data_IF_509976449090
#
_entry.id   IF_509976449090
#
_cell.length_a   1.000
_cell.length_b   1.000
_cell.length_c   1.000
_cell.angle_alpha   90.00
_cell.angle_beta   90.00
_cell.angle_gamma   90.00
#
_symmetry.space_group_name_H-M   'P 1'
#
loop_
_entity.id
_entity.type
_entity.pdbx_description
1 polymer ?
#
# COMPACT_ATOMS: atom_id res chain seq x y z
N UNK A 1 55.59 66.19 -26.85
CA UNK A 1 55.34 64.93 -27.69
C UNK A 1 53.90 64.49 -27.69
N UNK A 2 52.63 64.36 -28.03
CA UNK A 2 51.93 64.08 -27.79
C UNK A 2 50.81 64.41 -28.68
N UNK A 3 50.16 64.07 -30.06
CA UNK A 3 48.93 64.27 -31.05
C UNK A 3 48.04 63.25 -30.67
N UNK A 4 46.95 63.30 -30.73
CA UNK A 4 45.91 62.57 -29.95
C UNK A 4 44.92 61.92 -30.89
N UNK A 5 44.53 60.55 -30.69
CA UNK A 5 43.81 59.24 -31.17
C UNK A 5 42.92 59.71 -32.04
N UNK A 6 42.71 59.29 -33.02
CA UNK A 6 41.80 58.63 -34.11
C UNK A 6 40.58 58.41 -33.89
N UNK A 7 39.91 59.66 -34.71
CA UNK A 7 38.03 59.84 -34.71
C UNK A 7 37.43 58.78 -35.62
N UNK A 8 36.97 57.76 -35.18
CA UNK A 8 36.06 56.62 -35.56
C UNK A 8 34.94 57.16 -36.20
N UNK A 9 35.11 57.47 -37.55
CA UNK A 9 34.37 58.28 -38.49
C UNK A 9 33.78 57.25 -39.49
N UNK A 10 32.66 56.94 -39.51
CA UNK A 10 31.68 56.31 -40.07
C UNK A 10 32.06 56.14 -41.72
N UNK A 11 31.98 54.92 -42.03
CA UNK A 11 32.47 54.99 -43.56
C UNK A 11 31.43 55.43 -44.79
N UNK A 12 31.67 55.62 -45.96
CA UNK A 12 30.64 56.55 -46.49
C UNK A 12 29.59 54.99 -47.09
N UNK A 13 29.96 53.98 -47.10
CA UNK A 13 29.10 52.65 -47.60
C UNK A 13 28.58 52.32 -45.93
N UNK A 14 28.89 53.06 -45.56
CA UNK A 14 28.16 52.51 -43.87
C UNK A 14 26.65 53.79 -43.71
N UNK A 15 26.90 54.16 -44.19
CA UNK A 15 26.53 55.80 -43.83
C UNK A 15 25.11 55.47 -44.77
N UNK A 16 25.72 55.04 -46.26
CA UNK A 16 24.55 55.20 -47.56
C UNK A 16 23.47 53.99 -46.77
N UNK A 17 24.26 52.79 -46.82
CA UNK A 17 22.83 51.61 -45.75
C UNK A 17 22.59 52.01 -44.79
N UNK A 18 23.33 52.93 -43.89
CA UNK A 18 22.05 53.28 -42.66
C UNK A 18 21.13 54.27 -43.43
N UNK A 19 21.05 55.02 -43.98
CA UNK A 19 20.30 56.12 -44.77
C UNK A 19 19.25 55.16 -45.23
N UNK A 20 20.04 54.25 -46.17
CA UNK A 20 18.91 53.37 -47.20
C UNK A 20 17.96 52.68 -45.96
N UNK A 21 18.56 52.07 -44.76
CA UNK A 21 17.47 51.22 -44.20
C UNK A 21 16.71 52.28 -43.46
N UNK A 22 17.22 53.42 -42.90
CA UNK A 22 16.02 54.09 -42.26
C UNK A 22 15.02 54.71 -43.12
N UNK A 23 15.49 54.70 -44.33
CA UNK A 23 14.14 55.52 -45.30
C UNK A 23 13.31 54.23 -45.76
N UNK A 24 13.68 53.51 -45.97
CA UNK A 24 12.45 51.75 -46.17
C UNK A 24 12.14 51.31 -44.87
N UNK A 25 12.63 51.60 -43.87
CA UNK A 25 12.27 50.51 -42.33
C UNK A 25 10.96 50.67 -42.45
N UNK A 26 10.08 51.52 -42.56
CA UNK A 26 8.50 50.81 -42.31
C UNK A 26 8.01 50.06 -43.78
N UNK A 27 8.55 50.28 -45.05
CA UNK A 27 7.96 49.62 -45.73
C UNK A 27 9.05 47.56 -45.47
N UNK A 28 10.11 47.77 -45.21
CA UNK A 28 10.98 46.31 -44.76
C UNK A 28 9.85 45.71 -43.74
N UNK A 29 9.35 46.87 -42.77
CA UNK A 29 8.45 46.27 -41.66
C UNK A 29 7.05 45.52 -42.23
N UNK A 30 6.66 46.43 -43.35
CA UNK A 30 5.40 45.88 -43.49
C UNK A 30 5.75 44.79 -44.53
N UNK A 31 6.87 44.42 -45.66
CA UNK A 31 6.62 42.80 -46.22
C UNK A 31 6.93 42.02 -45.09
N UNK A 32 7.92 42.35 -44.48
CA UNK A 32 7.92 40.78 -43.16
C UNK A 32 6.95 40.75 -42.55
N UNK A 33 6.47 41.70 -42.11
CA UNK A 33 4.97 41.36 -41.21
C UNK A 33 3.73 40.54 -42.33
N UNK A 34 3.98 41.01 -43.69
CA UNK A 34 2.89 39.90 -44.96
C UNK A 34 3.73 38.27 -45.06
N UNK A 35 4.75 38.75 -45.01
CA UNK A 35 5.39 37.19 -45.14
C UNK A 35 5.16 36.05 -43.97
N UNK A 36 5.51 36.90 -42.80
CA UNK A 36 4.97 36.12 -40.95
C UNK A 36 3.35 35.61 -41.04
N UNK A 37 2.89 36.84 -41.94
CA UNK A 37 1.28 36.22 -42.32
C UNK A 37 1.09 35.31 -42.98
N UNK A 38 1.71 35.11 -44.33
CA UNK A 38 1.53 34.37 -45.42
C UNK A 38 2.33 32.77 -44.33
N UNK A 39 2.87 32.92 -43.88
CA UNK A 39 4.18 31.67 -43.21
C UNK A 39 2.73 31.50 -42.29
N UNK A 40 2.46 32.20 -40.88
CA UNK A 40 1.27 31.26 -40.41
C UNK A 40 0.56 30.83 -41.14
N UNK A 41 -0.29 31.55 -42.16
CA UNK A 41 -1.45 30.56 -42.87
C UNK A 41 -1.36 29.28 -43.47
N UNK A 42 -0.06 29.35 -43.96
CA UNK A 42 0.51 28.12 -44.41
C UNK A 42 0.59 27.10 -43.34
N UNK A 43 0.91 27.26 -42.42
CA UNK A 43 1.46 26.69 -41.59
C UNK A 43 -0.12 25.95 -40.52
N UNK A 44 -0.99 27.00 -40.30
CA UNK A 44 -2.62 26.83 -39.84
C UNK A 44 -2.82 25.77 -40.72
N UNK A 45 -2.77 26.05 -42.13
CA UNK A 45 -3.61 24.51 -42.87
C UNK A 45 -2.87 23.75 -43.20
N UNK A 46 -1.70 23.49 -42.82
CA UNK A 46 -1.22 22.38 -42.44
C UNK A 46 -1.56 21.31 -41.46
N UNK A 47 -1.39 22.14 -40.17
CA UNK A 47 -2.12 21.33 -39.55
C UNK A 47 -3.63 21.20 -39.31
N UNK A 48 -4.26 21.96 -39.94
CA UNK A 48 -5.75 21.22 -39.98
C UNK A 48 -5.78 20.20 -41.07
N UNK A 49 -4.96 20.36 -41.88
CA UNK A 49 -5.39 19.09 -43.37
C UNK A 49 -4.69 17.53 -42.58
N UNK A 50 -3.43 17.87 -41.33
CA UNK A 50 -2.75 16.93 -40.88
C UNK A 50 -3.86 16.08 -39.68
N UNK A 51 -4.80 16.92 -39.06
CA UNK A 51 -5.52 16.56 -38.38
C UNK A 51 -6.63 15.99 -39.13
N UNK A 52 -7.47 16.96 -40.34
CA UNK A 52 -8.33 16.18 -40.64
C UNK A 52 -7.79 14.89 -41.36
N UNK A 53 -6.95 14.40 -42.26
CA UNK A 53 -6.00 13.24 -42.41
C UNK A 53 -6.28 12.09 -40.89
N UNK A 54 -5.78 12.75 -40.18
CA UNK A 54 -6.00 12.07 -38.55
C UNK A 54 -7.32 11.51 -38.16
N UNK A 55 -8.45 12.48 -38.55
CA UNK A 55 -9.83 12.15 -38.14
C UNK A 55 -10.18 11.07 -38.88
N UNK A 56 -9.86 11.41 -40.30
CA UNK A 56 -10.36 10.40 -41.18
C UNK A 56 -9.96 8.81 -41.46
N UNK A 57 -8.39 8.86 -41.24
CA UNK A 57 -7.93 7.58 -41.03
C UNK A 57 -7.72 6.90 -39.42
N UNK A 58 -7.52 7.64 -38.42
CA UNK A 58 -6.96 7.76 -36.99
C UNK A 58 -8.23 6.05 -36.74
N UNK A 59 -9.32 5.87 -37.18
CA UNK A 59 -10.44 5.37 -36.83
C UNK A 59 -10.59 3.86 -37.61
N UNK A 60 -9.55 3.89 -39.06
CA UNK A 60 -9.18 2.88 -39.40
C UNK A 60 -7.83 2.03 -39.11
N UNK A 61 -6.89 3.04 -39.02
CA UNK A 61 -5.74 2.41 -38.28
C UNK A 61 -5.57 1.77 -36.99
N UNK A 62 -6.56 2.34 -36.48
CA UNK A 62 -6.39 1.62 -34.75
C UNK A 62 -7.10 0.57 -34.85
N UNK A 63 -8.34 0.24 -35.75
CA UNK A 63 -9.11 -0.94 -36.43
C UNK A 63 -8.35 -1.72 -36.65
N UNK A 64 -7.26 -1.13 -37.51
CA UNK A 64 -5.69 -2.48 -38.46
C UNK A 64 -5.19 -2.69 -37.06
N UNK A 65 -4.58 -2.07 -36.71
CA UNK A 65 -3.57 -2.35 -35.97
C UNK A 65 -4.32 -3.98 -34.07
N UNK A 66 -5.73 -3.39 -34.04
CA UNK A 66 -6.17 -4.49 -33.06
C UNK A 66 -6.70 -5.81 -34.58
N UNK A 67 -7.06 -5.50 -35.36
CA UNK A 67 -6.74 -6.78 -36.32
C UNK A 67 -5.92 -7.43 -36.82
N UNK A 68 -4.75 -7.05 -36.82
CA UNK A 68 -3.35 -7.39 -37.15
C UNK A 68 -2.62 -8.14 -36.06
N UNK A 69 -3.35 -7.21 -34.71
CA UNK A 69 -2.68 -7.79 -33.41
C UNK A 69 -3.61 -8.38 -32.18
N UNK A 70 -4.56 -8.99 -32.61
CA UNK A 70 -5.48 -9.22 -31.74
C UNK A 70 -4.65 -9.59 -30.43
N UNK A 71 -3.32 -10.11 -30.25
CA UNK A 71 -2.61 -10.08 -28.57
C UNK A 71 -2.24 -9.51 -28.16
N UNK A 72 -1.95 -7.57 -28.95
CA UNK A 72 -0.40 -7.13 -28.88
C UNK A 72 -1.45 -6.84 -27.49
N UNK A 73 -2.62 -6.50 -26.77
CA UNK A 73 -2.82 -6.53 -25.67
C UNK A 73 -4.08 -7.36 -25.15
N UNK A 74 -3.77 -8.16 -24.71
CA UNK A 74 -4.81 -9.11 -24.24
C UNK A 74 -5.61 -9.10 -23.02
N UNK A 75 -6.58 -8.03 -22.91
CA UNK A 75 -7.35 -7.23 -22.36
C UNK A 75 -8.17 -7.92 -21.60
N UNK A 76 -8.68 -9.01 -22.42
CA UNK A 76 -9.44 -10.52 -21.55
C UNK A 76 -8.55 -11.43 -20.16
N UNK A 77 -7.20 -11.36 -20.74
CA UNK A 77 -6.26 -11.89 -19.76
C UNK A 77 -5.54 -10.27 -18.58
N UNK A 78 -5.90 -9.49 -19.13
CA UNK A 78 -5.41 -8.32 -17.90
C UNK A 78 -6.74 -8.23 -17.30
N UNK A 79 -7.93 -8.38 -17.62
CA UNK A 79 -9.67 -8.18 -16.66
C UNK A 79 -9.17 -9.37 -16.03
N UNK A 80 -8.78 -10.75 -16.28
CA UNK A 80 -8.79 -11.77 -15.54
C UNK A 80 -7.36 -11.61 -14.32
N UNK A 81 -6.71 -11.07 -14.94
CA UNK A 81 -5.51 -11.33 -13.60
C UNK A 81 -5.83 -9.98 -12.68
N UNK A 82 -6.46 -9.07 -12.81
CA UNK A 82 -6.53 -8.02 -12.05
C UNK A 82 -8.30 -8.36 -11.09
N UNK A 83 -8.68 -9.21 -11.48
CA UNK A 83 -10.16 -9.69 -10.73
C UNK A 83 -9.95 -10.11 -9.21
N UNK A 84 -10.80 -9.30 -8.44
CA UNK A 84 -10.55 -9.51 -7.03
C UNK A 84 -10.98 -10.81 -6.85
N UNK A 85 -9.98 -11.80 -6.28
CA UNK A 85 -10.10 -13.07 -5.91
C UNK A 85 -10.95 -13.38 -4.21
N UNK A 86 -11.49 -13.98 -3.97
CA UNK A 86 -12.08 -13.96 -2.11
C UNK A 86 -10.96 -14.76 -1.27
N UNK A 87 -11.27 -14.42 -0.19
CA UNK A 87 -10.17 -14.30 0.92
C UNK A 87 -9.84 -16.29 1.20
N UNK A 88 -9.25 -16.69 0.87
CA UNK A 88 -8.30 -17.88 1.73
C UNK A 88 -8.73 -17.91 3.24
N UNK A 89 -9.45 -18.51 3.92
CA UNK A 89 -10.34 -19.31 5.17
C UNK A 89 -9.99 -20.44 5.52
N UNK A 90 -8.94 -20.72 6.57
CA UNK A 90 -8.72 -21.70 7.28
C UNK A 90 -9.40 -21.51 8.00
N UNK A 91 -9.34 -23.42 8.93
CA UNK A 91 -10.10 -23.93 10.19
C UNK A 91 -10.12 -23.06 11.00
N UNK A 92 -11.46 -22.72 11.78
CA UNK A 92 -11.97 -22.19 13.30
C UNK A 92 -11.23 -23.09 13.85
N UNK A 93 -10.39 -22.62 14.84
CA UNK A 93 -9.73 -22.85 15.91
C UNK A 93 -10.52 -22.21 17.12
N UNK A 94 -10.75 -23.03 18.56
CA UNK A 94 -11.25 -22.93 19.38
C UNK A 94 -10.51 -23.59 20.62
N UNK A 95 -9.87 -22.36 21.44
CA UNK A 95 -9.12 -23.01 22.88
C UNK A 95 -9.66 -22.91 23.91
N UNK A 96 -9.75 -23.78 24.68
CA UNK A 96 -10.92 -23.07 26.28
C UNK A 96 -9.31 -22.62 26.93
N UNK A 97 -9.96 -21.48 27.96
CA UNK A 97 -9.09 -20.31 28.53
C UNK A 97 -9.66 -20.49 29.90
N UNK A 98 -9.25 -21.14 30.83
CA UNK A 98 -10.11 -21.22 31.90
C UNK A 98 -11.07 -20.62 32.03
N UNK A 99 -11.84 -21.00 33.56
CA UNK A 99 -12.94 -20.06 34.09
C UNK A 99 -14.52 -20.29 33.17
N UNK A 100 -14.47 -21.17 31.98
CA UNK A 100 -15.47 -21.10 30.74
C UNK A 100 -15.28 -19.87 29.81
N UNK A 101 -14.21 -19.60 29.55
CA UNK A 101 -13.55 -18.45 28.53
C UNK A 101 -13.11 -19.50 27.49
N UNK A 102 -13.42 -19.17 26.23
CA UNK A 102 -12.59 -19.38 25.12
C UNK A 102 -12.11 -18.12 24.18
N UNK A 103 -10.92 -18.78 23.76
CA UNK A 103 -10.36 -17.63 22.62
C UNK A 103 -10.53 -18.79 21.02
N UNK A 104 -10.89 -18.05 19.92
CA UNK A 104 -11.79 -18.66 19.27
C UNK A 104 -10.88 -17.36 17.87
N UNK A 105 -10.13 -18.53 17.15
CA UNK A 105 -9.13 -17.68 15.86
C UNK A 105 -9.39 -18.51 14.62
N UNK A 106 -9.11 -17.30 13.68
CA UNK A 106 -8.92 -18.56 12.40
C UNK A 106 -7.83 -17.57 11.01
N UNK A 107 -7.16 -17.91 10.47
CA UNK A 107 -6.26 -17.86 9.93
C UNK A 107 -6.50 -17.48 8.54
N UNK A 108 -6.20 -16.26 7.62
CA UNK A 108 -6.70 -15.58 6.83
C UNK A 108 -6.03 -14.98 5.85
N UNK A 109 -6.00 -14.95 4.73
CA UNK A 109 -5.22 -14.93 3.86
C UNK A 109 -5.83 -14.04 2.72
N UNK A 110 -5.18 -12.98 2.47
CA UNK A 110 -6.15 -12.13 0.51
C UNK A 110 -5.04 -12.46 0.05
N UNK A 111 -5.50 -12.89 -1.32
CA UNK A 111 -4.43 -13.74 -2.43
C UNK A 111 -4.45 -12.68 -3.32
N UNK A 112 -4.69 -11.36 -3.21
CA UNK A 112 -4.80 -10.13 -4.08
C UNK A 112 -3.50 -9.05 -3.89
N UNK A 113 -2.78 -9.28 -4.74
CA UNK A 113 -1.66 -8.69 -5.02
C UNK A 113 -1.55 -7.27 -5.30
N UNK A 114 -3.11 -6.54 -5.78
CA UNK A 114 -3.14 -5.06 -5.80
C UNK A 114 -4.59 -4.32 -4.98
N UNK A 115 -5.04 -5.46 -4.08
CA UNK A 115 -6.27 -4.70 -3.75
C UNK A 115 -6.46 -5.69 -2.21
N UNK A 116 -6.64 -4.52 -1.59
CA UNK A 116 -6.60 -4.76 0.34
C UNK A 116 -8.18 -4.71 0.49
N UNK A 117 -8.69 -4.82 1.83
CA UNK A 117 -9.81 -4.57 2.12
C UNK A 117 -9.31 -3.25 3.39
N UNK A 118 -10.25 -2.02 2.93
CA UNK A 118 -10.06 -1.23 4.05
C UNK A 118 -10.62 -1.34 5.08
N UNK A 119 -11.73 -2.16 5.25
CA UNK A 119 -12.45 -2.22 6.45
C UNK A 119 -13.44 -3.49 6.05
N UNK A 120 -13.16 -4.77 7.16
CA UNK A 120 -14.17 -5.84 6.94
C UNK A 120 -14.67 -5.94 8.42
N UNK A 121 -15.98 -6.28 8.78
CA UNK A 121 -16.52 -6.12 9.99
C UNK A 121 -16.99 -8.23 10.21
N UNK A 122 -16.45 -8.42 11.37
CA UNK A 122 -16.58 -10.38 11.66
C UNK A 122 -16.50 -10.39 12.79
N UNK A 123 -17.37 -11.52 12.75
CA UNK A 123 -18.21 -12.09 14.02
C UNK A 123 -17.41 -13.76 14.15
N UNK A 124 -17.89 -14.31 15.14
CA UNK A 124 -17.85 -15.70 15.52
C UNK A 124 -19.03 -16.39 15.82
N UNK A 125 -19.96 -17.79 14.93
CA UNK A 125 -20.74 -18.50 15.59
C UNK A 125 -20.24 -19.27 16.50
N UNK A 126 -20.52 -19.41 17.87
CA UNK A 126 -19.81 -20.80 18.28
C UNK A 126 -21.09 -21.82 18.65
N UNK A 127 -20.88 -23.45 18.64
CA UNK A 127 -21.55 -24.10 18.54
C UNK A 127 -22.69 -24.05 19.06
N UNK A 128 -22.64 -23.40 20.69
CA UNK A 128 -23.95 -22.89 21.30
C UNK A 128 -24.87 -22.28 20.64
N UNK A 129 -24.34 -21.53 19.40
CA UNK A 129 -25.31 -20.71 18.89
C UNK A 129 -25.23 -19.10 19.46
N UNK A 130 -24.32 -18.90 20.58
CA UNK A 130 -24.03 -17.52 20.82
C UNK A 130 -23.01 -16.62 19.64
N UNK A 131 -23.13 -15.23 19.56
CA UNK A 131 -22.55 -14.75 18.88
C UNK A 131 -21.26 -14.11 19.30
N UNK A 132 -19.91 -13.38 19.10
CA UNK A 132 -19.23 -13.04 19.55
C UNK A 132 -19.60 -11.60 18.93
N UNK A 133 -19.52 -10.28 20.38
CA UNK A 133 -19.13 -9.42 19.36
C UNK A 133 -18.31 -8.97 18.18
N UNK A 134 -19.17 -7.85 17.38
CA UNK A 134 -18.79 -7.84 15.86
C UNK A 134 -17.46 -7.10 16.20
N UNK A 135 -16.52 -7.95 15.65
CA UNK A 135 -15.24 -6.83 14.90
C UNK A 135 -14.88 -6.43 13.98
N UNK A 136 -14.23 -5.30 14.04
CA UNK A 136 -13.57 -4.98 12.41
C UNK A 136 -12.26 -5.06 12.23
N UNK A 137 -11.67 -5.17 11.13
CA UNK A 137 -10.38 -5.72 10.63
C UNK A 137 -10.68 -4.87 9.14
N UNK A 138 -8.88 -5.25 8.84
CA UNK A 138 -8.24 -4.82 7.27
C UNK A 138 -7.52 -5.91 6.82
N UNK A 139 -7.14 -5.67 5.20
CA UNK A 139 -6.02 -6.89 4.88
C UNK A 139 -5.68 -5.80 4.18
N UNK A 140 -4.17 -5.74 4.12
CA UNK A 140 -3.55 -5.42 3.28
C UNK A 140 -2.87 -6.47 1.94
N UNK A 141 -2.82 -6.12 0.76
CA UNK A 141 -2.46 -7.26 -0.55
C UNK A 141 -1.39 -8.28 -0.14
N UNK A 142 -1.61 -9.13 -0.27
CA UNK A 142 -1.03 -10.41 -0.09
C UNK A 142 -1.12 -10.38 1.25
N UNK A 143 -1.67 -9.92 2.07
CA UNK A 143 -1.60 -10.23 3.74
C UNK A 143 -2.35 -10.98 4.33
N UNK A 144 -1.39 -12.10 5.08
CA UNK A 144 -2.24 -13.23 5.63
C UNK A 144 -1.78 -12.84 6.92
N UNK A 145 -3.05 -13.31 8.11
CA UNK A 145 -2.81 -12.92 9.25
C UNK A 145 -4.49 -13.75 9.73
N UNK A 146 -4.46 -13.42 11.36
CA UNK A 146 -5.96 -14.67 12.30
C UNK A 146 -6.43 -13.01 12.39
N UNK A 147 -8.04 -13.84 12.33
CA UNK A 147 -9.28 -12.87 12.99
C UNK A 147 -9.39 -13.64 14.50
N UNK A 148 -9.25 -12.67 15.30
CA UNK A 148 -9.25 -13.30 16.82
C UNK A 148 -10.63 -12.61 17.89
N UNK A 149 -11.40 -13.35 18.74
CA UNK A 149 -11.91 -12.81 19.70
C UNK A 149 -11.60 -13.92 20.99
N UNK A 150 -10.72 -13.35 21.83
CA UNK A 150 -10.07 -13.88 22.87
C UNK A 150 -10.92 -13.26 23.77
N UNK A 151 -10.93 -14.38 25.20
CA UNK A 151 -11.54 -14.30 26.33
C UNK A 151 -13.18 -14.02 26.41
N UNK A 152 -13.74 -15.20 25.41
CA UNK A 152 -15.36 -15.21 25.34
C UNK A 152 -15.91 -16.09 26.27
N UNK A 153 -16.88 -15.46 26.84
CA UNK A 153 -17.67 -16.38 28.09
C UNK A 153 -18.38 -17.60 27.41
N UNK A 154 -17.68 -18.88 27.17
CA UNK A 154 -18.45 -19.67 26.40
C UNK A 154 -17.68 -21.02 27.07
N UNK A 155 -18.48 -22.05 26.50
CA UNK A 155 -17.32 -23.55 26.92
C UNK A 155 -17.54 -24.04 25.15
N UNK A 156 -17.99 -23.56 23.98
CA UNK A 156 -18.13 -24.51 23.01
C UNK A 156 -16.67 -24.76 22.42
N UNK A 157 -16.51 -25.62 21.82
CA UNK A 157 -15.56 -26.40 21.17
C UNK A 157 -15.52 -25.60 19.48
N UNK A 158 -16.25 -25.17 19.26
CA UNK A 158 -16.33 -25.23 17.37
C UNK A 158 -16.58 -24.11 17.63
N UNK A 159 -16.36 -23.17 16.57
CA UNK A 159 -16.80 -22.11 16.00
C UNK A 159 -17.16 -21.93 14.50
N UNK A 160 -18.09 -20.99 13.89
CA UNK A 160 -17.70 -20.53 12.63
C UNK A 160 -17.34 -19.27 12.12
N UNK A 161 -16.73 -18.46 11.33
CA UNK A 161 -16.60 -17.41 11.24
C UNK A 161 -17.82 -16.96 9.84
N UNK A 162 -18.22 -15.49 10.45
CA UNK A 162 -19.23 -14.89 9.55
C UNK A 162 -18.69 -13.83 9.10
N UNK A 163 -18.62 -13.21 8.20
CA UNK A 163 -17.32 -12.00 7.62
C UNK A 163 -19.28 -11.30 6.92
N UNK A 164 -19.29 -10.18 7.22
CA UNK A 164 -20.02 -9.24 7.10
C UNK A 164 -19.40 -8.40 6.05
N UNK A 165 -19.34 -7.11 6.18
CA UNK A 165 -19.81 -5.73 5.06
C UNK A 165 -17.81 -5.86 4.80
N UNK A 166 -17.46 -5.80 3.76
CA UNK A 166 -16.42 -5.58 2.95
C UNK A 166 -16.07 -4.72 1.98
N UNK A 167 -15.23 -3.88 2.02
CA UNK A 167 -14.95 -2.37 1.38
C UNK A 167 -13.22 -2.83 0.67
N UNK A 168 -13.61 -3.39 -0.35
CA UNK A 168 -12.51 -3.39 -1.24
C UNK A 168 -11.80 -2.51 -1.61
N UNK A 169 -10.32 -1.83 -0.84
CA UNK A 169 -9.73 -0.68 -1.88
C UNK A 169 -8.34 -1.53 -2.82
N UNK A 170 -8.47 -0.73 -4.26
CA UNK A 170 -7.06 -0.75 -4.92
C UNK A 170 -6.10 -0.04 -4.53
N UNK A 171 -5.16 -0.76 -4.06
CA UNK A 171 -3.84 0.09 -4.10
C UNK A 171 -3.20 0.55 -5.47
N UNK A 172 -3.10 2.20 -5.65
CA UNK A 172 -2.70 2.17 -6.75
C UNK A 172 -0.93 2.70 -6.96
N UNK A 173 -0.22 2.09 -7.75
CA UNK A 173 1.10 1.82 -7.97
C UNK A 173 1.44 3.18 -7.99
N UNK A 174 1.01 4.67 -7.92
CA UNK A 174 1.75 5.96 -8.14
C UNK A 174 1.71 6.38 -6.87
N UNK A 175 1.13 5.73 -5.51
CA UNK A 175 1.13 6.05 -4.04
C UNK A 175 1.19 4.65 -3.57
N UNK A 176 2.67 3.95 -3.21
CA UNK A 176 2.98 2.85 -2.98
C UNK A 176 2.71 3.46 -1.21
N UNK A 177 2.11 2.62 -0.07
CA UNK A 177 2.25 2.21 1.13
C UNK A 177 3.86 2.94 1.65
N UNK A 178 3.93 3.15 2.74
CA UNK A 178 4.75 3.24 3.46
C UNK A 178 5.62 1.96 3.78
N UNK A 179 7.32 1.64 3.06
CA UNK A 179 7.43 0.33 3.74
C UNK A 179 7.58 0.37 5.07
N UNK A 180 7.09 -0.84 5.44
CA UNK A 180 7.18 -1.42 6.72
C UNK A 180 8.33 -2.42 6.84
N UNK A 181 9.08 -2.23 7.61
CA UNK A 181 10.27 -3.32 8.00
C UNK A 181 10.54 -3.22 9.53
N UNK A 182 9.51 -3.86 10.09
CA UNK A 182 9.45 -4.67 11.27
C UNK A 182 10.03 -5.83 11.23
N UNK A 183 11.22 -5.80 12.35
CA UNK A 183 12.16 -7.17 12.86
C UNK A 183 11.83 -7.88 14.37
N UNK A 184 11.58 -8.72 14.19
CA UNK A 184 10.63 -9.56 15.41
C UNK A 184 12.08 -10.42 15.85
N UNK A 185 12.61 -10.36 17.00
CA UNK A 185 14.07 -11.08 17.71
C UNK A 185 13.78 -11.63 18.92
N UNK A 186 14.86 -12.40 19.71
CA UNK A 186 15.08 -12.40 20.97
C UNK A 186 13.54 -13.23 21.95
N UNK A 187 12.99 -14.05 20.99
CA UNK A 187 11.76 -14.01 21.33
C UNK A 187 12.02 -15.33 22.45
N UNK A 188 11.66 -15.40 23.83
CA UNK A 188 11.51 -16.47 24.54
C UNK A 188 10.88 -16.56 25.10
N UNK A 189 9.85 -17.50 25.24
CA UNK A 189 8.91 -18.35 25.73
C UNK A 189 9.51 -19.19 27.04
N UNK A 190 8.63 -18.86 28.09
CA UNK A 190 8.89 -19.56 29.71
C UNK A 190 7.85 -19.87 30.40
N UNK A 191 7.45 -21.11 30.17
CA UNK A 191 6.45 -22.06 30.69
C UNK A 191 6.50 -21.41 32.23
N UNK A 192 4.73 -21.90 32.88
CA UNK A 192 4.67 -21.81 34.20
C UNK A 192 5.83 -21.92 35.43
N UNK A 193 6.13 -23.35 34.75
CA UNK A 193 7.12 -24.42 35.93
C UNK A 193 8.72 -23.52 35.90
N UNK A 194 8.72 -23.12 34.73
CA UNK A 194 10.26 -22.27 34.79
C UNK A 194 10.25 -21.09 35.57
N UNK A 195 8.98 -20.38 35.53
CA UNK A 195 8.63 -19.11 36.14
C UNK A 195 8.67 -19.12 37.58
N UNK A 196 8.51 -20.12 37.78
CA UNK A 196 8.53 -20.99 39.74
C UNK A 196 7.43 -19.54 40.22
N UNK A 197 6.33 -19.59 39.78
CA UNK A 197 5.18 -18.22 39.73
C UNK A 197 3.93 -18.95 39.81
N UNK A 198 3.13 -18.98 41.27
CA UNK A 198 2.11 -19.96 41.28
C UNK A 198 1.23 -19.41 40.79
N UNK A 199 0.92 -18.07 40.15
CA UNK A 199 -0.28 -17.31 39.69
C UNK A 199 -0.47 -17.81 38.12
N UNK A 200 0.16 -17.84 37.02
CA UNK A 200 0.55 -18.01 36.36
C UNK A 200 0.45 -19.73 35.75
N UNK A 201 -0.84 -20.10 34.58
CA UNK A 201 -0.50 -22.00 34.81
C UNK A 201 0.03 -22.13 33.47
N UNK A 202 0.05 -21.36 32.80
CA UNK A 202 0.61 -21.55 31.16
C UNK A 202 2.45 -20.90 31.04
N UNK A 203 2.05 -19.48 30.96
CA UNK A 203 3.87 -19.31 30.69
C UNK A 203 3.36 -17.94 30.51
N UNK A 204 5.12 -17.10 29.83
CA UNK A 204 5.09 -15.77 29.38
C UNK A 204 6.45 -15.98 27.96
N UNK A 205 6.09 -15.19 27.18
CA UNK A 205 6.76 -14.63 25.98
C UNK A 205 7.02 -13.02 26.18
N UNK A 206 8.59 -13.02 25.84
CA UNK A 206 9.02 -11.86 26.01
C UNK A 206 9.87 -11.64 24.52
N UNK A 207 9.75 -10.43 23.58
CA UNK A 207 10.28 -10.59 22.86
C UNK A 207 10.50 -9.06 22.57
N UNK A 208 11.96 -8.58 21.62
CA UNK A 208 12.14 -7.32 20.98
C UNK A 208 11.69 -7.36 19.66
N UNK A 209 10.88 -5.97 19.20
CA UNK A 209 10.60 -5.74 17.87
C UNK A 209 11.49 -4.46 17.72
N UNK A 210 11.95 -4.34 16.46
CA UNK A 210 12.53 -3.06 16.06
C UNK A 210 11.92 -2.67 14.65
N UNK A 211 11.93 -1.50 14.89
CA UNK A 211 11.29 -0.66 13.70
C UNK A 211 12.43 -0.22 12.65
N UNK A 212 13.09 -1.20 11.25
CA UNK A 212 14.12 -0.43 10.61
C UNK A 212 13.56 0.69 9.25
N UNK A 213 12.26 0.82 9.46
CA UNK A 213 11.43 1.55 8.70
C UNK A 213 12.38 3.16 9.36
N UNK A 214 12.28 4.00 7.80
CA UNK A 214 12.28 5.60 7.96
C UNK A 214 11.33 6.23 9.25
N UNK A 215 9.85 5.31 9.05
CA UNK A 215 8.45 6.47 9.46
C UNK A 215 8.09 5.45 10.89
N UNK A 216 7.85 6.61 11.51
CA UNK A 216 7.10 6.56 12.75
C UNK A 216 5.95 5.97 13.12
N UNK A 217 5.58 5.15 13.73
CA UNK A 217 4.21 4.77 13.92
C UNK A 217 3.08 4.44 15.23
N UNK A 218 2.08 5.16 15.54
CA UNK A 218 1.76 5.00 16.75
C UNK A 218 1.04 3.84 17.18
N UNK A 219 -0.18 3.21 15.85
CA UNK A 219 -1.01 2.11 16.59
C UNK A 219 -0.21 0.62 16.02
N UNK A 220 0.59 -0.02 17.08
CA UNK A 220 1.08 -1.30 16.20
C UNK A 220 0.61 -2.63 17.07
N UNK A 221 -0.39 -3.66 16.16
CA UNK A 221 -0.73 -4.23 16.85
C UNK A 221 0.09 -5.46 16.89
N UNK A 222 0.28 -6.47 17.57
CA UNK A 222 0.84 -7.75 17.59
C UNK A 222 -0.05 -8.53 17.67
N UNK A 223 -0.11 -9.82 16.91
CA UNK A 223 -1.30 -10.89 17.30
C UNK A 223 0.18 -11.82 17.38
N UNK A 224 -0.04 -12.49 18.33
CA UNK A 224 0.79 -14.01 19.17
C UNK A 224 -0.04 -15.25 18.80
N UNK A 225 1.21 -16.09 18.11
CA UNK A 225 0.67 -17.23 18.23
C UNK A 225 1.80 -18.33 18.60
N UNK A 226 0.95 -19.00 19.70
CA UNK A 226 2.07 -20.07 19.97
C UNK A 226 1.68 -21.31 19.56
N UNK A 227 2.75 -22.40 18.76
CA UNK A 227 2.47 -23.49 17.79
C UNK A 227 2.88 -24.70 18.56
N UNK A 228 2.01 -25.73 18.76
CA UNK A 228 2.80 -27.12 18.19
C UNK A 228 3.20 -27.88 17.44
N UNK A 229 4.34 -27.74 16.61
CA UNK A 229 4.26 -27.95 15.35
C UNK A 229 4.15 -26.74 14.52
N UNK A 230 3.46 -27.86 13.57
CA UNK A 230 2.31 -26.37 12.65
C UNK A 230 1.01 -26.09 13.46
N UNK A 231 0.49 -26.40 14.03
CA UNK A 231 -1.09 -26.01 14.44
C UNK A 231 -0.92 -25.16 15.93
N UNK A 232 -1.79 -24.02 15.90
CA UNK A 232 -1.90 -23.01 16.73
C UNK A 232 -2.44 -23.82 18.32
N UNK A 233 -2.08 -23.19 19.49
CA UNK A 233 -2.61 -24.02 20.47
C UNK A 233 -2.56 -22.72 21.51
N UNK A 234 -2.55 -21.31 21.48
CA UNK A 234 -3.04 -20.29 21.84
C UNK A 234 -2.88 -19.26 20.98
N UNK A 235 -3.68 -18.34 21.06
CA UNK A 235 -3.92 -17.02 20.97
C UNK A 235 -3.52 -15.96 22.22
N UNK A 236 -2.77 -14.97 21.43
CA UNK A 236 -2.53 -13.93 22.37
C UNK A 236 -3.03 -12.30 21.46
N UNK A 237 -3.24 -10.89 21.75
CA UNK A 237 -3.17 -9.64 21.37
C UNK A 237 -2.62 -8.83 22.10
N UNK A 238 -1.38 -8.15 21.63
CA UNK A 238 -1.02 -7.04 22.77
C UNK A 238 -1.17 -5.50 21.74
N UNK A 239 -1.13 -4.65 21.46
CA UNK A 239 -1.03 -3.62 21.05
C UNK A 239 -0.14 -2.40 21.71
N UNK A 240 0.55 -1.35 20.91
CA UNK A 240 1.68 -0.66 21.69
C UNK A 240 1.08 0.83 21.09
N UNK A 241 0.78 1.58 21.62
CA UNK A 241 0.52 2.96 21.09
C UNK A 241 1.96 3.90 20.40
N UNK A 242 3.15 3.31 20.50
CA UNK A 242 4.14 4.24 19.31
C UNK A 242 5.08 3.27 19.63
N UNK A 243 6.22 3.46 17.95
CA UNK A 243 7.21 2.61 17.56
C UNK A 243 8.05 3.60 17.07
N UNK A 244 8.90 4.23 17.18
CA UNK A 244 9.33 5.33 16.97
C UNK A 244 10.82 4.60 15.65
N UNK A 245 11.13 5.31 14.52
CA UNK A 245 12.10 4.96 13.29
C UNK A 245 13.29 4.66 14.19
N UNK A 246 13.64 3.53 13.43
CA UNK A 246 15.37 2.78 14.27
C UNK A 246 15.00 2.58 15.99
N UNK A 247 13.97 2.76 15.97
CA UNK A 247 14.19 1.92 17.63
C UNK A 247 13.65 0.49 17.81
N UNK A 248 13.83 0.03 19.30
CA UNK A 248 13.52 -1.27 19.80
C UNK A 248 12.75 -1.01 21.13
N UNK A 249 11.94 -2.10 20.92
CA UNK A 249 10.93 -2.04 22.33
C UNK A 249 10.68 -3.49 22.68
N UNK A 250 10.95 -3.50 23.88
CA UNK A 250 10.81 -4.90 24.18
C UNK A 250 9.50 -5.20 25.11
N UNK A 251 9.13 -5.96 24.56
CA UNK A 251 6.82 -6.44 24.75
C UNK A 251 7.47 -8.03 25.45
N UNK A 252 6.04 -8.29 25.87
CA UNK A 252 5.86 -8.99 26.84
C UNK A 252 4.37 -9.26 27.23
N UNK A 253 3.94 -11.03 26.80
CA UNK A 253 2.43 -11.27 27.08
C UNK A 253 2.64 -12.49 27.73
N UNK A 254 1.47 -12.66 28.89
CA UNK A 254 1.48 -13.98 29.73
C UNK A 254 0.00 -14.58 29.68
N UNK A 255 -0.01 -15.60 29.39
CA UNK A 255 -1.51 -16.70 29.69
C UNK A 255 -1.21 -16.99 31.29
N UNK A 256 -2.53 -16.78 31.80
CA UNK A 256 -2.85 -17.19 32.98
C UNK A 256 -3.06 -18.97 32.82
N UNK A 257 -3.70 -19.26 31.70
CA UNK A 257 -4.09 -20.80 31.80
C UNK A 257 -3.23 -21.86 31.32
N UNK A 258 -3.26 -23.08 31.34
CA UNK A 258 -1.86 -24.16 31.12
C UNK A 258 -2.12 -23.92 29.22
N UNK A 259 -0.90 -24.05 29.01
CA UNK A 259 -1.06 -24.01 27.85
C UNK A 259 -0.21 -25.49 27.70
N UNK A 260 -0.66 -26.37 26.74
CA UNK A 260 0.69 -27.23 26.00
C UNK A 260 1.75 -27.23 25.65
N UNK A 261 2.52 -28.11 25.84
CA UNK A 261 4.14 -27.77 25.10
C UNK A 261 4.17 -26.75 24.03
N UNK A 262 4.73 -25.77 23.72
CA UNK A 262 4.97 -24.88 22.99
C UNK A 262 6.09 -25.21 21.98
N UNK A 263 5.90 -25.73 21.16
CA UNK A 263 7.55 -25.81 20.17
C UNK A 263 7.82 -24.35 19.42
N UNK A 264 7.33 -23.99 18.88
CA UNK A 264 7.42 -22.17 18.19
C UNK A 264 6.08 -21.06 18.52
N UNK A 265 6.79 -20.02 18.12
CA UNK A 265 6.09 -18.71 18.21
C UNK A 265 6.10 -18.19 16.84
N UNK A 266 4.99 -17.56 16.89
CA UNK A 266 4.58 -16.73 15.30
C UNK A 266 3.98 -15.40 16.43
N UNK A 267 4.65 -13.90 15.49
CA UNK A 267 4.38 -12.66 16.33
C UNK A 267 4.64 -11.74 15.49
N UNK A 268 3.12 -11.83 14.39
CA UNK A 268 2.53 -11.16 13.34
C UNK A 268 1.92 -9.85 13.41
N UNK A 269 3.13 -8.57 13.47
CA UNK A 269 2.84 -7.69 13.56
C UNK A 269 1.54 -7.15 13.03
N UNK A 270 0.60 -5.50 13.36
CA UNK A 270 -0.17 -5.41 12.63
C UNK A 270 -0.23 -3.86 12.29
N UNK A 271 -0.57 -3.36 11.30
CA UNK A 271 -0.16 -1.90 11.22
C UNK A 271 -1.13 -1.51 9.79
N UNK A 272 -2.10 -0.74 10.31
CA UNK A 272 -3.34 -0.57 9.34
C UNK A 272 -2.42 0.56 8.39
N UNK A 273 -2.04 0.73 7.22
CA UNK A 273 -1.87 1.28 6.35
C UNK A 273 -3.14 1.84 5.34
N UNK A 274 -4.42 1.53 5.93
CA UNK A 274 -5.82 2.22 5.04
C UNK A 274 -5.81 3.43 6.52
N UNK A 275 -5.15 3.64 7.37
CA UNK A 275 -5.52 4.47 8.74
C UNK A 275 -4.42 5.82 8.62
N UNK A 276 -4.74 7.14 7.67
CA UNK A 276 -4.19 8.14 7.38
C UNK A 276 -3.45 8.53 8.81
N UNK A 277 -3.78 8.01 9.80
CA UNK A 277 -3.50 8.49 11.29
C UNK A 277 -2.17 7.28 11.76
N UNK A 278 -2.26 6.58 10.92
CA UNK A 278 -1.12 5.36 11.57
C UNK A 278 0.28 5.82 11.74
N UNK A 279 0.67 7.17 10.65
CA UNK A 279 2.21 7.58 10.60
C UNK A 279 2.28 8.75 11.70
N UNK A 280 3.20 8.74 12.10
CA UNK A 280 3.84 9.80 13.41
C UNK A 280 4.76 11.05 12.20
N UNK A 281 4.09 12.02 11.72
CA UNK A 281 5.09 13.15 11.56
C UNK A 281 5.97 13.76 11.90
#
# INVERSE_FOLDING_TARGET
MATPNNSYGLSDQQLKYAYWYILHKKQLQRIFVQILLVLSTVMFIYILYGLCWYWWRGATELDYWRLQNPNYIKWAAYYQNERIRDLIIDDVKVFPTGAKRVDVGVLIANPNENWGIKQIDYYFVLASGEKTPVQSSWFLPSEEKYLLALGIDSTSQSASLVLAKKEWQRLRKDRPFPEINLIVDQIQFKSARELGVSLLRGGQLEWQVTNKSVNNFWDVGFQVILLSGAQPIAYNYIQINELPSLSSKNLMVSWAENIPTVSSVKIIPQINLFDPKVLKE
#
